data_IF_918470414168
#
_entry.id   IF_918470414168
#
_cell.length_a   1.000
_cell.length_b   1.000
_cell.length_c   1.000
_cell.angle_alpha   90.00
_cell.angle_beta   90.00
_cell.angle_gamma   90.00
#
_symmetry.space_group_name_H-M   'P 1'
#
loop_
_entity.id
_entity.type
_entity.pdbx_description
1 polymer ?
#
# COMPACT_ATOMS: atom_id res chain seq x y z
N UNK A 1 -15.55 -18.72 15.73
CA UNK A 1 -13.77 -18.61 16.50
C UNK A 1 -13.29 -18.96 14.97
N UNK A 2 -12.64 -17.31 14.66
CA UNK A 2 -11.53 -17.47 13.64
C UNK A 2 -10.47 -19.41 13.69
N UNK A 3 -10.75 -19.47 12.01
CA UNK A 3 -9.93 -21.46 12.49
C UNK A 3 -8.31 -20.45 13.15
N UNK A 4 -7.94 -21.79 13.78
CA UNK A 4 -6.25 -21.68 13.19
C UNK A 4 -5.44 -20.91 12.47
N UNK A 5 -5.15 -19.76 12.00
CA UNK A 5 -4.82 -19.40 11.29
C UNK A 5 -2.89 -18.73 11.37
N UNK A 6 -2.23 -19.57 10.53
CA UNK A 6 -0.71 -18.92 10.38
C UNK A 6 -0.45 -17.91 9.63
N UNK A 7 -0.21 -16.65 10.19
CA UNK A 7 -0.40 -15.30 9.43
C UNK A 7 1.29 -15.35 8.63
N UNK A 8 1.13 -14.95 7.90
CA UNK A 8 2.71 -14.25 6.82
C UNK A 8 2.94 -12.90 6.68
N UNK A 9 1.56 -12.00 6.76
CA UNK A 9 1.57 -10.50 7.24
C UNK A 9 1.31 -10.35 8.55
N UNK A 10 1.68 -9.21 9.47
CA UNK A 10 1.05 -8.31 10.86
C UNK A 10 1.05 -7.64 10.59
N UNK A 11 0.66 -6.35 10.88
CA UNK A 11 1.29 -4.82 10.05
C UNK A 11 0.12 -3.84 11.79
N UNK A 12 0.40 -3.07 12.08
CA UNK A 12 0.19 -2.36 13.44
C UNK A 12 0.36 -1.28 12.75
N UNK A 13 -0.57 -0.16 12.15
CA UNK A 13 -1.41 0.55 11.65
C UNK A 13 -2.83 1.22 12.29
N UNK A 14 -2.57 2.36 12.17
CA UNK A 14 -3.72 2.82 12.46
C UNK A 14 -3.67 4.36 12.86
N UNK A 15 -3.79 5.08 14.05
CA UNK A 15 -3.71 6.68 14.64
C UNK A 15 -2.06 6.76 14.76
N UNK A 16 -1.40 5.86 15.77
CA UNK A 16 0.41 6.56 15.94
C UNK A 16 0.40 5.34 16.50
N UNK A 17 0.91 3.59 16.58
CA UNK A 17 1.21 2.58 17.23
C UNK A 17 2.35 2.61 17.46
N UNK A 18 2.77 3.39 17.10
CA UNK A 18 4.62 3.50 17.81
C UNK A 18 4.81 4.06 19.29
N UNK A 19 3.06 4.62 19.65
CA UNK A 19 3.33 5.30 20.98
C UNK A 19 2.90 4.09 21.93
N UNK A 20 2.54 3.00 21.87
CA UNK A 20 2.25 1.25 22.41
C UNK A 20 3.49 1.28 23.14
N UNK A 21 3.37 1.10 24.72
CA UNK A 21 4.66 0.19 24.84
C UNK A 21 5.57 -0.71 24.08
N UNK A 22 6.51 -0.92 23.93
CA UNK A 22 6.94 -2.15 22.93
C UNK A 22 6.64 -3.46 23.75
N UNK A 23 6.56 -3.80 24.73
CA UNK A 23 6.33 -4.55 25.53
C UNK A 23 4.93 -5.20 25.20
N UNK A 24 3.89 -4.55 25.05
CA UNK A 24 2.49 -4.43 24.48
C UNK A 24 2.20 -5.06 23.26
N UNK A 25 2.91 -4.40 22.42
CA UNK A 25 3.62 -4.75 20.73
C UNK A 25 4.07 -6.48 21.18
N UNK A 26 5.37 -7.07 22.24
CA UNK A 26 5.65 -8.45 21.72
C UNK A 26 4.45 -9.13 22.54
N UNK A 27 3.55 -9.36 23.48
CA UNK A 27 2.54 -9.43 24.17
C UNK A 27 1.54 -9.70 22.93
N UNK A 28 0.98 -8.98 22.14
CA UNK A 28 0.41 -9.60 20.95
C UNK A 28 0.64 -10.33 19.64
N UNK A 29 1.85 -9.74 19.56
CA UNK A 29 2.74 -10.80 18.57
C UNK A 29 2.80 -12.54 19.39
N UNK A 30 3.23 -12.83 20.73
CA UNK A 30 3.00 -13.90 21.48
C UNK A 30 1.72 -14.60 21.03
N UNK A 31 0.53 -14.11 20.92
CA UNK A 31 -0.55 -14.57 21.14
C UNK A 31 -1.16 -14.67 19.82
N UNK A 32 0.04 -14.48 18.75
CA UNK A 32 -0.56 -15.03 17.29
C UNK A 32 0.24 -16.32 16.92
N UNK A 33 -0.21 -16.86 15.99
CA UNK A 33 0.72 -17.58 15.05
C UNK A 33 0.77 -17.24 13.63
N UNK A 34 1.98 -16.86 13.84
CA UNK A 34 2.70 -16.48 12.23
C UNK A 34 3.77 -17.22 12.52
N UNK A 35 4.30 -16.93 10.59
CA UNK A 35 5.16 -18.13 10.06
C UNK A 35 6.68 -16.77 10.30
N UNK A 36 7.37 -17.85 10.26
CA UNK A 36 9.46 -17.52 10.43
C UNK A 36 9.52 -16.09 9.68
N UNK A 37 9.35 -16.41 8.11
CA UNK A 37 9.11 -15.36 7.71
C UNK A 37 8.03 -14.17 6.99
N UNK A 38 7.29 -14.11 8.04
CA UNK A 38 6.19 -12.95 8.22
C UNK A 38 6.79 -11.46 8.26
N UNK A 39 5.81 -11.19 7.36
CA UNK A 39 6.51 -9.28 7.47
C UNK A 39 5.81 -9.02 8.58
N UNK A 40 6.26 -8.09 9.36
CA UNK A 40 5.79 -7.50 10.43
C UNK A 40 5.81 -5.92 10.53
N UNK A 41 5.23 -5.23 10.26
CA UNK A 41 5.16 -3.80 10.01
C UNK A 41 4.72 -3.00 10.85
N UNK A 42 5.33 -1.88 11.20
CA UNK A 42 5.02 -1.36 12.46
C UNK A 42 5.17 0.46 11.63
N UNK A 43 4.09 1.19 12.10
CA UNK A 43 3.90 2.35 11.81
C UNK A 43 4.43 3.59 12.44
N UNK A 44 5.35 4.55 12.30
CA UNK A 44 5.71 5.27 13.35
C UNK A 44 5.95 6.73 12.26
N UNK A 45 5.53 7.62 13.39
CA UNK A 45 6.10 9.16 13.49
C UNK A 45 7.15 9.56 13.58
N UNK A 46 7.93 10.66 13.11
CA UNK A 46 9.23 10.94 13.90
C UNK A 46 9.16 11.47 15.05
N UNK A 47 7.76 12.06 15.34
CA UNK A 47 8.04 12.60 16.73
C UNK A 47 8.40 11.56 17.85
N UNK A 48 9.34 12.20 18.79
CA UNK A 48 9.40 11.07 20.21
C UNK A 48 9.93 10.09 19.70
N UNK A 49 10.72 9.71 19.03
CA UNK A 49 11.57 8.17 18.59
C UNK A 49 12.97 8.80 18.80
N UNK A 50 13.50 7.75 19.78
CA UNK A 50 14.91 7.19 20.40
C UNK A 50 15.37 6.35 19.83
N UNK A 51 17.01 6.25 19.65
CA UNK A 51 17.49 5.11 19.02
C UNK A 51 17.41 3.66 19.86
N UNK A 52 17.23 4.05 21.44
CA UNK A 52 17.07 2.83 21.89
C UNK A 52 15.49 2.29 21.66
N UNK A 53 14.45 2.88 21.67
CA UNK A 53 12.95 2.86 21.35
C UNK A 53 12.84 2.05 20.18
N UNK A 54 13.91 2.61 19.13
CA UNK A 54 13.81 1.82 17.43
C UNK A 54 14.38 0.69 17.67
N UNK A 55 15.69 0.27 18.50
CA UNK A 55 16.37 -1.09 18.78
C UNK A 55 15.28 -1.69 19.87
N UNK A 56 14.70 -1.33 20.98
CA UNK A 56 13.57 -2.51 21.55
C UNK A 56 12.28 -2.76 20.52
N UNK A 57 12.19 -1.75 19.69
CA UNK A 57 10.79 -2.12 19.11
C UNK A 57 11.62 -3.46 17.60
N UNK A 58 12.95 -2.61 17.11
CA UNK A 58 13.39 -4.42 16.12
C UNK A 58 13.27 -5.74 17.28
N UNK A 59 14.02 -5.76 18.70
CA UNK A 59 13.70 -6.93 18.84
C UNK A 59 12.80 -7.11 19.54
N UNK A 60 11.40 -6.24 19.20
CA UNK A 60 10.25 -7.20 19.49
C UNK A 60 10.02 -8.18 18.42
N UNK A 61 10.54 -7.95 17.41
CA UNK A 61 10.10 -8.92 15.64
C UNK A 61 9.74 -8.34 14.99
N UNK A 62 9.79 -7.31 15.10
CA UNK A 62 9.35 -5.86 14.38
C UNK A 62 10.29 -6.01 12.74
N UNK A 63 9.76 -6.04 11.80
CA UNK A 63 10.83 -6.29 10.77
C UNK A 63 11.07 -5.08 9.73
N UNK A 64 9.51 -4.54 9.88
CA UNK A 64 9.46 -3.67 8.51
C UNK A 64 8.87 -2.33 9.53
N UNK A 65 9.89 -1.12 8.98
CA UNK A 65 9.33 0.37 9.78
C UNK A 65 8.48 1.11 7.84
N UNK A 66 7.03 1.18 8.58
CA UNK A 66 6.45 2.54 7.88
C UNK A 66 6.66 4.19 8.55
N UNK A 67 7.43 4.92 7.88
CA UNK A 67 7.62 6.18 8.57
C UNK A 67 6.62 7.02 7.99
N UNK A 68 5.74 7.92 8.39
CA UNK A 68 4.75 8.85 8.05
C UNK A 68 5.87 10.11 8.10
N UNK A 69 6.85 10.43 7.15
CA UNK A 69 7.20 11.64 6.59
C UNK A 69 6.37 12.81 6.38
N UNK A 70 5.80 12.33 5.64
CA UNK A 70 4.67 13.28 4.82
C UNK A 70 5.70 14.08 3.82
N UNK A 71 6.38 14.80 4.23
CA UNK A 71 7.20 16.09 3.19
C UNK A 71 8.38 16.33 4.39
N UNK A 72 10.26 16.98 3.54
CA UNK A 72 11.35 17.35 3.75
C UNK A 72 11.08 18.73 3.72
N UNK A 73 9.83 19.38 3.44
CA UNK A 73 9.98 21.02 3.94
C UNK A 73 9.20 21.25 5.21
N UNK A 74 10.10 21.87 5.87
CA UNK A 74 9.34 22.40 7.21
C UNK A 74 7.78 23.03 6.70
N UNK A 75 7.74 23.95 5.81
CA UNK A 75 6.72 25.35 5.78
C UNK A 75 5.51 23.95 5.31
N UNK A 76 5.30 22.85 4.74
CA UNK A 76 5.28 22.18 3.95
C UNK A 76 4.18 21.02 5.44
N UNK A 77 5.25 20.58 5.88
CA UNK A 77 4.93 19.89 7.47
C UNK A 77 4.41 20.89 8.17
N UNK A 78 4.13 21.91 8.78
CA UNK A 78 3.82 23.01 9.41
C UNK A 78 2.10 22.97 9.32
N UNK A 79 2.18 23.16 7.58
CA UNK A 79 0.47 23.01 6.94
C UNK A 79 0.22 22.29 7.61
N UNK A 80 0.45 21.17 7.43
CA UNK A 80 -0.50 19.46 7.53
C UNK A 80 -0.51 19.59 9.23
N UNK A 81 -0.14 20.37 9.93
CA UNK A 81 -0.21 20.12 11.52
C UNK A 81 0.91 18.96 11.68
N UNK A 82 2.25 18.38 10.97
CA UNK A 82 2.99 17.98 11.70
C UNK A 82 3.56 18.90 12.57
N UNK A 83 4.36 17.67 13.57
CA UNK A 83 5.45 18.64 14.90
C UNK A 83 6.64 18.29 14.49
N UNK A 84 7.17 17.34 13.92
CA UNK A 84 8.32 16.95 13.27
C UNK A 84 8.90 17.54 12.33
N UNK A 85 10.21 18.26 12.48
CA UNK A 85 11.24 18.78 11.54
C UNK A 85 11.68 17.74 10.42
N UNK A 86 11.70 18.54 9.01
CA UNK A 86 12.93 17.78 7.64
C UNK A 86 14.13 16.82 8.82
N UNK A 87 14.86 17.88 9.80
CA UNK A 87 15.67 17.24 10.50
C UNK A 87 15.48 15.77 11.21
N UNK A 88 14.04 16.10 12.30
CA UNK A 88 14.00 15.00 13.03
C UNK A 88 13.65 14.27 11.89
N UNK A 89 13.14 13.62 10.94
CA UNK A 89 12.70 12.86 9.89
C UNK A 89 13.37 11.62 9.00
N UNK A 90 14.73 12.80 8.75
CA UNK A 90 16.01 12.65 8.28
C UNK A 90 16.89 11.49 9.90
N UNK A 91 16.84 11.81 10.96
CA UNK A 91 17.48 11.36 11.84
C UNK A 91 16.88 10.16 12.44
N UNK A 92 15.82 9.97 12.52
CA UNK A 92 15.35 8.74 12.85
C UNK A 92 14.95 7.91 11.95
N UNK A 93 14.97 8.44 10.21
CA UNK A 93 15.57 7.22 9.16
C UNK A 93 17.02 6.74 9.73
N UNK A 94 17.79 7.44 9.74
CA UNK A 94 19.42 7.04 9.94
C UNK A 94 19.35 5.89 11.19
N UNK A 95 18.82 6.50 12.38
CA UNK A 95 18.41 5.80 13.61
C UNK A 95 17.60 4.58 13.49
N UNK A 96 16.75 4.49 12.56
CA UNK A 96 16.32 3.14 12.18
C UNK A 96 17.07 2.38 11.31
N UNK A 97 17.82 2.64 10.17
CA UNK A 97 19.08 1.90 9.88
C UNK A 97 19.76 1.48 10.80
N UNK A 98 20.68 2.40 11.67
CA UNK A 98 21.76 2.07 12.61
C UNK A 98 21.19 0.85 13.72
N UNK A 99 19.61 1.15 13.91
CA UNK A 99 18.81 -0.65 15.38
C UNK A 99 18.50 -1.70 14.03
N UNK A 100 19.04 -1.64 13.01
CA UNK A 100 19.30 -3.12 11.89
C UNK A 100 17.84 -3.44 10.83
N UNK A 101 17.18 -1.95 10.94
CA UNK A 101 15.62 -2.03 9.87
C UNK A 101 16.37 -1.76 8.62
N UNK A 102 16.22 -2.74 7.93
CA UNK A 102 16.99 -3.07 6.22
C UNK A 102 15.35 -2.92 5.46
N UNK A 103 14.06 -2.73 6.01
CA UNK A 103 13.10 -2.66 5.30
C UNK A 103 12.16 -1.74 5.88
N UNK A 104 12.64 -0.43 5.34
CA UNK A 104 11.44 0.78 5.53
C UNK A 104 11.03 1.43 4.45
N UNK A 105 9.74 1.87 4.62
CA UNK A 105 8.85 2.59 3.89
C UNK A 105 9.00 3.74 4.43
N UNK A 106 8.86 4.49 3.45
CA UNK A 106 8.82 6.53 3.74
C UNK A 106 7.64 6.54 2.75
N UNK A 107 7.03 7.21 4.20
CA UNK A 107 5.45 7.80 3.14
C UNK A 107 5.50 9.39 2.80
N UNK A 108 5.02 9.56 1.83
CA UNK A 108 4.99 10.85 1.49
C UNK A 108 3.64 11.91 0.44
N UNK A 109 3.46 13.13 1.00
CA UNK A 109 2.45 13.31 0.26
C UNK A 109 2.45 14.42 -0.80
N UNK A 110 2.07 14.25 -1.64
CA UNK A 110 1.89 15.43 -2.72
C UNK A 110 0.74 16.30 -3.05
N UNK A 111 0.48 16.93 -3.68
CA UNK A 111 -0.95 17.52 -3.90
C UNK A 111 -1.23 18.97 -2.73
N UNK A 112 -0.91 19.23 -1.83
CA UNK A 112 -0.75 20.05 -0.99
C UNK A 112 -1.02 21.37 -0.95
N UNK A 113 -2.10 22.20 -1.08
CA UNK A 113 -2.25 23.17 -0.46
C UNK A 113 -0.81 24.39 -0.49
N UNK A 114 -0.61 24.95 -1.18
CA UNK A 114 0.75 25.76 -1.46
C UNK A 114 2.26 25.36 -1.55
N UNK A 115 2.00 23.93 -2.06
CA UNK A 115 3.09 22.87 -2.03
C UNK A 115 3.62 23.14 -3.00
N UNK A 116 5.31 23.63 -4.08
CA UNK A 116 5.18 23.49 -5.19
C UNK A 116 6.25 22.28 -5.86
N UNK A 117 6.36 22.47 -7.13
CA UNK A 117 6.97 21.81 -8.37
C UNK A 117 8.75 21.44 -7.24
N UNK A 118 8.83 22.38 -7.04
CA UNK A 118 10.77 22.66 -6.59
C UNK A 118 10.34 21.93 -5.36
N UNK A 119 9.24 22.07 -4.41
CA UNK A 119 9.29 22.02 -3.08
C UNK A 119 8.87 19.85 -3.21
N UNK A 120 8.60 19.47 -3.84
CA UNK A 120 8.71 18.06 -4.29
C UNK A 120 10.00 17.42 -4.58
N UNK A 121 10.68 18.07 -5.59
CA UNK A 121 11.58 18.19 -6.51
C UNK A 121 12.65 17.85 -4.97
N UNK A 122 13.03 18.91 -4.11
CA UNK A 122 13.56 18.76 -2.90
C UNK A 122 13.29 17.59 -2.58
N UNK A 123 12.29 17.06 -2.14
CA UNK A 123 11.76 16.19 -1.00
C UNK A 123 12.17 14.74 -1.87
N UNK A 124 11.35 14.44 -3.13
CA UNK A 124 12.22 13.50 -4.22
C UNK A 124 13.99 13.59 -4.20
N UNK A 125 14.88 14.38 -3.96
CA UNK A 125 16.12 14.55 -4.10
C UNK A 125 16.95 14.47 -2.14
N UNK A 126 16.22 14.52 -1.62
CA UNK A 126 16.23 14.44 -0.19
C UNK A 126 16.32 12.29 -0.38
N UNK A 127 14.85 11.69 -0.83
CA UNK A 127 14.61 10.36 -0.26
C UNK A 127 15.82 9.48 -1.64
N UNK A 128 16.28 10.14 -2.52
CA UNK A 128 17.28 9.46 -3.19
C UNK A 128 18.52 9.20 -2.76
N UNK A 129 19.17 9.99 -1.51
CA UNK A 129 20.04 10.36 -0.55
C UNK A 129 19.84 9.01 0.40
N UNK A 130 18.54 8.80 0.78
CA UNK A 130 18.39 7.84 1.70
C UNK A 130 18.13 6.66 1.86
N UNK A 131 17.44 5.95 -0.04
CA UNK A 131 17.56 5.45 -0.40
C UNK A 131 16.52 3.55 0.54
N UNK A 132 15.12 4.55 0.92
CA UNK A 132 14.19 3.35 1.37
C UNK A 132 14.09 2.63 0.41
N UNK A 133 13.80 0.88 0.58
CA UNK A 133 13.43 -0.35 0.09
C UNK A 133 11.78 -0.05 -0.45
N UNK A 134 11.01 1.08 0.38
CA UNK A 134 10.00 1.13 -0.16
C UNK A 134 9.24 2.81 0.11
N UNK A 135 8.74 3.39 -1.16
CA UNK A 135 8.14 4.73 -0.57
C UNK A 135 6.39 4.23 -1.01
N UNK A 136 5.59 4.61 -0.27
CA UNK A 136 4.50 5.36 -0.49
C UNK A 136 4.43 7.08 -0.38
N UNK A 137 3.46 7.22 -1.95
CA UNK A 137 3.37 8.80 -2.32
C UNK A 137 2.24 8.67 -2.38
N UNK A 138 1.51 9.84 -1.77
CA UNK A 138 0.17 9.88 -2.30
C UNK A 138 -0.42 11.30 -2.38
N UNK A 139 -1.57 11.56 -3.01
CA UNK A 139 -2.46 13.00 -3.40
C UNK A 139 -3.01 12.93 -1.59
N UNK A 140 -3.17 14.62 -0.84
CA UNK A 140 -4.36 14.91 -0.54
C UNK A 140 -5.19 14.65 -0.52
N UNK A 141 -5.60 13.38 -0.02
CA UNK A 141 -7.05 13.31 0.17
C UNK A 141 -8.08 14.46 1.41
N UNK A 142 -9.00 15.00 0.35
CA UNK A 142 -10.18 15.81 1.24
C UNK A 142 -11.26 14.90 1.91
N UNK A 143 -10.84 14.13 3.05
CA UNK A 143 -11.77 13.10 3.65
C UNK A 143 -12.94 14.06 4.87
N UNK A 144 -14.25 13.85 4.28
CA UNK A 144 -15.32 14.26 5.38
C UNK A 144 -14.79 14.02 6.50
N UNK A 145 -15.34 15.27 7.59
CA UNK A 145 -14.75 14.97 8.95
C UNK A 145 -14.24 15.77 9.47
N UNK A 146 -12.82 15.70 8.41
CA UNK A 146 -11.08 16.44 9.25
C UNK A 146 -11.66 17.52 8.81
N UNK A 147 -10.89 18.35 9.51
CA UNK A 147 -10.19 19.77 10.03
C UNK A 147 -10.38 20.43 8.53
N UNK A 148 -9.54 19.75 7.96
CA UNK A 148 -8.86 20.09 6.28
C UNK A 148 -10.37 20.43 5.50
N UNK A 149 -11.24 18.92 5.67
CA UNK A 149 -12.25 19.19 4.62
C UNK A 149 -13.02 20.41 5.08
N UNK A 150 -13.20 20.74 6.55
CA UNK A 150 -13.98 21.58 6.94
C UNK A 150 -13.46 22.86 6.44
N UNK A 151 -12.04 23.51 6.34
CA UNK A 151 -12.08 24.55 5.80
C UNK A 151 -12.07 24.83 4.33
N UNK A 152 -12.10 23.81 3.70
CA UNK A 152 -12.36 23.84 2.43
C UNK A 152 -13.68 23.97 2.13
N UNK A 153 -15.02 23.25 2.84
CA UNK A 153 -16.29 24.22 3.02
C UNK A 153 -16.68 25.06 2.98
N UNK A 154 -15.67 25.81 3.99
CA UNK A 154 -15.56 27.43 4.31
C UNK A 154 -15.18 28.44 3.24
N UNK A 155 -14.28 28.05 2.23
CA UNK A 155 -13.71 28.60 0.80
C UNK A 155 -12.44 29.33 2.18
N UNK A 156 -11.79 28.90 3.05
CA UNK A 156 -10.59 29.27 3.51
C UNK A 156 -9.58 28.04 3.24
N UNK A 157 -9.66 27.05 2.45
CA UNK A 157 -8.36 26.19 1.86
C UNK A 157 -9.10 26.49 0.09
N UNK A 158 -8.64 25.72 -0.61
CA UNK A 158 -8.94 25.40 -2.12
C UNK A 158 -7.88 23.97 -2.03
N UNK A 159 -8.70 23.56 -2.90
CA UNK A 159 -7.85 21.97 -3.92
C UNK A 159 -6.46 22.91 -4.74
N UNK A 160 -5.42 21.75 -4.80
CA UNK A 160 -4.45 22.22 -5.82
C UNK A 160 -5.27 22.26 -7.12
N UNK A 161 -4.31 23.04 -8.17
CA UNK A 161 -4.77 23.01 -9.21
C UNK A 161 -4.59 21.59 -9.69
N UNK A 162 -5.30 21.07 -10.78
CA UNK A 162 -5.59 19.30 -11.05
C UNK A 162 -4.45 19.34 -12.10
N UNK A 163 -3.95 20.04 -12.58
CA UNK A 163 -3.19 20.55 -13.68
C UNK A 163 -1.69 20.18 -13.35
N UNK A 164 -1.16 20.81 -12.33
CA UNK A 164 0.11 21.25 -11.31
C UNK A 164 -0.22 20.11 -10.60
N UNK A 165 -1.10 19.34 -10.21
CA UNK A 165 -1.35 17.79 -9.64
C UNK A 165 -1.02 16.61 -10.36
N UNK A 166 -1.22 17.24 -11.35
CA UNK A 166 -0.95 15.52 -12.69
C UNK A 166 0.64 15.66 -12.61
N UNK A 167 1.19 17.34 -12.52
CA UNK A 167 2.45 17.45 -13.17
C UNK A 167 3.12 17.34 -11.76
N UNK A 168 3.01 16.82 -10.70
CA UNK A 168 3.80 16.59 -9.95
C UNK A 168 3.63 14.87 -9.62
N UNK A 169 2.25 14.06 -9.77
CA UNK A 169 2.27 12.75 -10.35
C UNK A 169 3.23 12.26 -11.56
N UNK A 170 3.19 12.81 -12.53
CA UNK A 170 4.15 12.79 -13.62
C UNK A 170 5.50 12.73 -13.06
N UNK A 171 6.10 13.78 -12.67
CA UNK A 171 7.56 14.17 -12.08
C UNK A 171 8.00 12.64 -11.04
N UNK A 172 6.94 12.31 -10.09
CA UNK A 172 6.94 11.17 -9.11
C UNK A 172 7.71 10.26 -10.04
N UNK A 173 6.47 9.83 -11.26
CA UNK A 173 6.52 8.51 -11.66
C UNK A 173 8.39 8.57 -12.36
N UNK A 174 8.73 9.15 -13.31
CA UNK A 174 9.78 9.74 -13.95
C UNK A 174 10.96 9.48 -12.88
N UNK A 175 10.73 10.60 -11.58
CA UNK A 175 11.54 10.14 -10.82
C UNK A 175 12.47 8.66 -10.22
N UNK A 176 11.19 7.74 -9.76
CA UNK A 176 11.08 6.58 -9.74
C UNK A 176 11.75 5.49 -10.20
N UNK A 177 11.37 5.58 -11.87
CA UNK A 177 11.30 4.75 -12.81
C UNK A 177 12.86 5.58 -13.02
N UNK A 178 13.52 6.18 -13.24
CA UNK A 178 14.92 6.84 -13.35
C UNK A 178 15.90 6.14 -12.14
N UNK A 179 15.31 6.10 -11.00
CA UNK A 179 16.14 5.85 -9.86
C UNK A 179 15.90 4.38 -9.39
N UNK A 180 15.63 3.65 -10.08
CA UNK A 180 15.36 2.03 -10.12
C UNK A 180 14.59 1.44 -8.92
N UNK A 181 13.27 2.36 -8.98
CA UNK A 181 12.03 1.80 -8.30
C UNK A 181 11.25 1.52 -9.23
N UNK A 182 10.29 0.20 -8.87
CA UNK A 182 9.25 -0.29 -9.58
C UNK A 182 8.01 0.01 -9.00
N UNK A 183 6.96 0.76 -9.41
CA UNK A 183 5.50 1.06 -9.55
C UNK A 183 4.75 0.00 -9.10
N UNK A 184 4.50 -0.56 -8.02
CA UNK A 184 3.86 -1.70 -7.73
C UNK A 184 2.65 -1.73 -7.95
N UNK A 185 2.16 -0.43 -7.38
CA UNK A 185 0.75 0.20 -7.30
C UNK A 185 0.49 1.65 -7.30
N UNK A 186 -0.47 2.08 -7.67
CA UNK A 186 -0.78 3.79 -7.51
C UNK A 186 0.13 4.37 -6.70
N UNK A 187 -0.07 4.17 -5.59
CA UNK A 187 1.21 5.34 -4.66
C UNK A 187 2.04 4.28 -4.05
N UNK A 188 3.07 3.31 -4.36
CA UNK A 188 3.46 2.73 -4.20
C UNK A 188 4.70 2.38 -5.21
N UNK A 189 6.28 2.59 -4.35
CA UNK A 189 7.04 2.34 -4.92
C UNK A 189 8.64 1.31 -4.44
N UNK A 190 8.26 0.27 -4.45
CA UNK A 190 9.55 -0.65 -4.23
C UNK A 190 10.97 -0.48 -5.04
N UNK A 191 11.81 -0.51 -4.42
CA UNK A 191 13.16 -0.06 -4.95
C UNK A 191 13.62 -1.42 -5.77
N UNK A 192 14.39 -1.92 -6.82
CA UNK A 192 14.18 -3.07 -7.33
C UNK A 192 15.86 -3.29 -6.90
N UNK A 193 15.94 -4.40 -6.61
CA UNK A 193 17.98 -4.25 -5.73
C UNK A 193 18.70 -4.78 -7.55
N UNK A 194 20.08 -4.50 -6.75
CA UNK A 194 21.11 -4.18 -7.97
C UNK A 194 21.31 -5.37 -8.84
N UNK A 195 21.19 -7.13 -8.22
CA UNK A 195 21.42 -7.89 -8.61
C UNK A 195 20.02 -7.93 -9.91
N UNK A 196 18.93 -7.16 -9.43
CA UNK A 196 17.51 -7.88 -10.34
C UNK A 196 17.23 -6.64 -11.36
N UNK A 197 18.63 -5.58 -11.70
CA UNK A 197 18.23 -4.48 -12.34
C UNK A 197 18.11 -4.39 -14.00
N UNK A 198 18.86 -5.82 -14.57
CA UNK A 198 18.84 -6.64 -15.30
C UNK A 198 17.35 -7.16 -15.99
N UNK A 199 16.24 -6.83 -15.43
CA UNK A 199 14.87 -7.26 -15.63
C UNK A 199 14.31 -5.79 -16.29
N UNK A 200 13.98 -5.28 -17.48
CA UNK A 200 13.62 -4.51 -17.94
C UNK A 200 12.16 -4.25 -17.83
N UNK A 201 11.19 -3.46 -17.43
CA UNK A 201 9.97 -3.33 -16.71
C UNK A 201 9.00 -3.74 -17.84
N UNK A 202 9.67 -3.37 -19.58
CA UNK A 202 9.15 -3.16 -20.65
C UNK A 202 9.02 -5.00 -20.97
N UNK A 203 10.06 -5.84 -20.64
CA UNK A 203 10.22 -7.30 -20.80
C UNK A 203 9.79 -8.30 -19.73
N UNK A 204 8.87 -7.75 -18.82
CA UNK A 204 8.13 -8.38 -18.03
C UNK A 204 6.84 -9.83 -18.48
N UNK A 205 7.83 -11.03 -18.51
CA UNK A 205 7.07 -11.90 -19.37
C UNK A 205 6.72 -12.81 -18.74
N UNK A 206 7.18 -12.86 -17.16
CA UNK A 206 6.91 -14.21 -16.12
C UNK A 206 6.84 -13.59 -15.25
N UNK A 207 5.56 -14.37 -14.52
CA UNK A 207 5.04 -13.96 -12.49
C UNK A 207 6.68 -13.80 -12.11
N UNK A 208 7.75 -14.57 -12.48
CA UNK A 208 9.20 -14.50 -11.36
C UNK A 208 9.93 -13.11 -11.72
N UNK A 209 9.81 -12.16 -12.81
CA UNK A 209 10.38 -11.35 -13.03
C UNK A 209 9.48 -10.02 -12.27
N UNK A 210 7.73 -10.61 -12.10
CA UNK A 210 7.26 -9.58 -11.30
C UNK A 210 7.81 -9.73 -9.76
N UNK A 211 8.32 -10.59 -8.95
CA UNK A 211 8.59 -11.30 -7.84
C UNK A 211 9.73 -10.94 -7.37
N UNK A 212 11.01 -10.53 -8.52
CA UNK A 212 12.08 -10.03 -8.31
C UNK A 212 12.09 -8.56 -8.10
N UNK A 213 11.29 -7.78 -8.96
CA UNK A 213 11.03 -6.42 -8.64
C UNK A 213 10.31 -5.92 -7.73
N UNK A 214 9.48 -6.80 -7.40
CA UNK A 214 8.70 -6.53 -6.15
C UNK A 214 9.06 -7.08 -4.74
N UNK A 215 10.48 -7.49 -4.81
CA UNK A 215 10.97 -7.65 -4.00
C UNK A 215 10.80 -7.41 -2.54
N UNK A 216 10.48 -5.80 -2.48
CA UNK A 216 11.12 -4.76 -1.62
C UNK A 216 9.70 -4.28 -1.04
N UNK A 217 8.11 -4.63 -2.45
CA UNK A 217 6.66 -4.11 -2.49
C UNK A 217 6.27 -4.31 -0.91
N UNK A 218 5.29 -3.60 0.01
CA UNK A 218 5.04 -4.04 0.69
C UNK A 218 3.90 -5.46 0.52
N UNK A 219 4.24 -6.43 1.49
CA UNK A 219 3.39 -7.44 0.94
C UNK A 219 2.22 -7.54 1.78
N UNK A 220 2.06 -6.92 2.40
CA UNK A 220 0.72 -6.44 3.83
C UNK A 220 -0.29 -5.86 2.18
N UNK A 221 0.19 -4.77 2.01
CA UNK A 221 -0.54 -4.15 1.06
C UNK A 221 -1.27 -4.46 -0.43
N UNK A 222 0.13 -5.69 -1.24
CA UNK A 222 -0.33 -6.32 -2.12
C UNK A 222 -1.44 -7.49 -1.82
N UNK A 223 -1.55 -7.75 -0.51
CA UNK A 223 -2.95 -8.59 -0.22
C UNK A 223 -3.87 -8.05 -0.57
N UNK A 224 -4.11 -6.73 -0.13
CA UNK A 224 -5.73 -5.77 -0.02
C UNK A 224 -5.58 -5.74 -1.81
N UNK A 225 -4.58 -5.31 -2.80
CA UNK A 225 -5.48 -5.45 -3.85
C UNK A 225 -5.22 -6.83 -4.78
N UNK A 226 -4.60 -7.69 -3.96
CA UNK A 226 -4.99 -9.33 -4.53
C UNK A 226 -6.64 -9.79 -4.47
N UNK A 227 -7.27 -8.70 -3.41
CA UNK A 227 -8.42 -9.17 -2.97
C UNK A 227 -8.11 -10.47 -1.90
N UNK A 228 -7.46 -10.82 -1.35
CA UNK A 228 -7.22 -11.69 -0.35
C UNK A 228 -7.54 -11.40 1.09
N UNK A 229 -7.48 -12.23 2.04
CA UNK A 229 -8.70 -12.26 3.21
C UNK A 229 -7.72 -11.88 4.16
N UNK A 230 -8.05 -11.26 5.23
CA UNK A 230 -7.33 -10.15 6.17
C UNK A 230 -7.91 -10.16 6.97
N UNK A 231 -7.50 -10.08 8.54
CA UNK A 231 -8.49 -9.77 10.15
C UNK A 231 -8.08 -8.41 10.42
N UNK A 232 -9.18 -7.47 10.75
CA UNK A 232 -8.63 -6.34 11.66
C UNK A 232 -8.98 -6.84 13.27
N UNK A 233 -7.90 -6.44 13.97
CA UNK A 233 -8.14 -6.32 15.34
C UNK A 233 -8.23 -4.89 15.68
N UNK A 234 -8.64 -4.61 16.81
CA UNK A 234 -8.82 -3.21 17.45
C UNK A 234 -10.50 -2.68 16.87
N UNK A 235 -10.00 -1.15 17.60
CA UNK A 235 -11.63 -0.28 17.27
C UNK A 235 -11.64 -0.06 15.61
N UNK A 236 -12.72 -0.05 15.34
CA UNK A 236 -12.79 0.42 14.06
C UNK A 236 -12.33 -0.33 12.40
N UNK A 237 -11.06 -1.61 13.18
CA UNK A 237 -10.53 -2.46 12.02
C UNK A 237 -11.50 -3.10 11.45
N UNK A 238 -10.97 -3.02 9.41
CA UNK A 238 -11.77 -3.24 8.99
C UNK A 238 -11.35 -4.91 8.69
N UNK A 239 -12.70 -6.09 8.23
CA UNK A 239 -11.89 -7.57 8.00
C UNK A 239 -12.37 -7.56 7.00
N UNK A 240 -12.09 -8.40 6.11
CA UNK A 240 -12.49 -9.35 5.17
C UNK A 240 -11.92 -11.18 4.92
N UNK A 241 -12.86 -11.45 5.59
CA UNK A 241 -13.40 -13.14 6.01
C UNK A 241 -14.18 -13.87 5.70
N UNK A 242 -14.33 -15.04 5.43
CA UNK A 242 -15.09 -16.03 4.90
C UNK A 242 -16.32 -15.62 4.29
N UNK A 243 -16.02 -15.01 3.09
CA UNK A 243 -16.77 -13.83 2.01
C UNK A 243 -17.71 -13.24 2.79
N UNK A 244 -17.23 -12.65 3.77
CA UNK A 244 -17.70 -11.44 4.69
C UNK A 244 -17.05 -9.94 4.90
N UNK A 245 -16.98 -9.13 4.65
CA UNK A 245 -16.70 -7.72 4.68
C UNK A 245 -16.95 -7.47 6.31
N UNK A 246 -16.83 -6.60 6.94
CA UNK A 246 -17.36 -6.00 8.34
C UNK A 246 -15.92 -5.19 8.86
N UNK A 247 -16.50 -4.07 9.96
CA UNK A 247 -15.80 -3.29 10.66
C UNK A 247 -16.05 -3.55 12.08
N UNK A 248 -15.18 -3.33 12.92
CA UNK A 248 -15.18 -3.20 14.31
C UNK A 248 -15.67 -2.25 14.83
N UNK A 249 -16.36 -1.79 15.90
CA UNK A 249 -16.90 -0.84 16.28
C UNK A 249 -16.59 0.26 16.98
N UNK A 250 -16.92 1.73 16.70
CA UNK A 250 -16.21 2.55 16.44
C UNK A 250 -15.46 3.83 18.14
N UNK A 251 -16.26 2.59 19.50
CA UNK A 251 -16.42 3.62 20.10
C UNK A 251 -15.29 2.54 21.71
N UNK A 252 -14.65 3.38 22.18
CA UNK A 252 -14.03 2.39 23.08
C UNK A 252 -14.84 1.80 24.08
N UNK A 253 -16.20 2.50 24.38
CA UNK A 253 -17.15 1.40 25.19
C UNK A 253 -17.52 0.64 25.11
N UNK A 254 -17.94 0.39 23.73
CA UNK A 254 -19.07 -0.32 23.16
C UNK A 254 -18.27 -1.35 22.98
N UNK A 255 -16.83 -0.93 22.08
CA UNK A 255 -15.57 -2.49 21.92
C UNK A 255 -15.39 -2.72 23.00
N UNK A 256 -15.08 -2.51 24.21
CA UNK A 256 -14.63 -3.29 25.81
C UNK A 256 -15.92 -4.16 26.14
N UNK A 257 -16.84 -3.36 25.89
CA UNK A 257 -17.95 -3.87 26.46
C UNK A 257 -18.54 -5.50 25.71
N UNK A 258 -18.23 -5.13 24.39
CA UNK A 258 -18.21 -6.70 23.96
C UNK A 258 -17.32 -7.43 24.55
N UNK A 259 -15.89 -7.38 24.32
CA UNK A 259 -14.85 -8.18 24.43
C UNK A 259 -15.21 -9.00 26.36
N UNK A 260 -15.33 -7.54 26.99
CA UNK A 260 -15.93 -8.11 28.39
C UNK A 260 -17.03 -9.55 28.46
N UNK A 261 -18.22 -9.49 27.56
CA UNK A 261 -19.27 -9.90 27.55
C UNK A 261 -18.43 -11.91 26.52
N UNK A 262 -17.51 -11.72 26.08
CA UNK A 262 -17.12 -13.02 25.72
C UNK A 262 -17.52 -12.63 23.69
N UNK A 263 -18.34 -11.48 23.20
CA UNK A 263 -18.22 -11.26 21.94
C UNK A 263 -17.64 -10.76 21.03
N UNK A 264 -17.44 -10.81 20.04
CA UNK A 264 -16.88 -10.07 18.91
C UNK A 264 -17.08 -8.66 18.50
N UNK A 265 -16.17 -7.95 18.34
CA UNK A 265 -16.59 -6.10 18.50
C UNK A 265 -17.02 -6.06 17.04
N UNK A 266 -17.90 -6.31 16.70
CA UNK A 266 -17.84 -6.26 15.18
C UNK A 266 -19.11 -5.45 15.45
N UNK A 267 -19.34 -4.03 14.25
CA UNK A 267 -20.63 -3.99 14.02
C UNK A 267 -21.08 -4.30 13.10
N UNK A 268 -22.58 -5.16 13.11
CA UNK A 268 -23.24 -5.54 12.32
C UNK A 268 -23.95 -4.94 11.22
N UNK A 269 -23.79 -3.19 11.41
CA UNK A 269 -24.67 -2.58 10.32
C UNK A 269 -23.08 -2.23 9.42
N UNK A 270 -22.14 -2.59 9.38
CA UNK A 270 -20.81 -2.71 8.68
C UNK A 270 -21.00 -4.26 7.63
N UNK A 271 -21.61 -4.92 8.01
CA UNK A 271 -21.53 -6.46 7.54
C UNK A 271 -22.29 -6.46 6.26
N UNK A 272 -21.26 -6.83 5.27
CA UNK A 272 -21.26 -7.08 3.39
C UNK A 272 -20.72 -8.12 3.63
N UNK A 273 -22.22 -9.32 3.24
CA UNK A 273 -21.83 -10.39 2.23
C UNK A 273 -21.37 -10.32 0.40
N UNK A 274 -20.22 -10.81 0.56
CA UNK A 274 -19.65 -10.59 -1.18
C UNK A 274 -19.97 -12.26 -1.70
N UNK A 275 -20.80 -12.24 -2.37
CA UNK A 275 -20.97 -13.31 -3.49
C UNK A 275 -19.59 -13.62 -4.28
N UNK A 276 -20.03 -14.14 -5.08
CA UNK A 276 -19.50 -14.85 -6.48
C UNK A 276 -19.45 -13.76 -7.40
N UNK A 277 -20.66 -12.63 -7.62
CA UNK A 277 -20.01 -11.50 -8.70
C UNK A 277 -19.59 -10.47 -7.87
N UNK A 278 -19.39 -10.20 -6.86
CA UNK A 278 -18.72 -9.23 -6.24
C UNK A 278 -17.59 -9.44 -6.28
N UNK A 279 -17.44 -10.99 -5.96
CA UNK A 279 -15.80 -10.71 -5.95
C UNK A 279 -14.82 -10.95 -7.05
N UNK A 280 -15.63 -10.83 -8.13
CA UNK A 280 -15.31 -10.81 -9.43
C UNK A 280 -14.71 -9.22 -10.11
N UNK A 281 -16.08 -8.31 -9.31
CA UNK A 281 -15.63 -7.05 -9.66
C UNK A 281 -14.62 -6.50 -8.60
N UNK A 282 -14.73 -6.69 -7.60
CA UNK A 282 -13.97 -6.31 -7.01
C UNK A 282 -12.18 -7.12 -7.02
N UNK A 283 -12.01 -8.10 -7.91
CA UNK A 283 -10.84 -8.35 -8.12
C UNK A 283 -10.34 -7.79 -9.10
N UNK A 284 -11.23 -7.18 -10.29
CA UNK A 284 -11.05 -6.27 -11.11
C UNK A 284 -10.82 -5.03 -10.60
N UNK A 285 -11.45 -4.15 -10.01
CA UNK A 285 -11.51 -2.91 -9.68
C UNK A 285 -9.71 -3.10 -8.78
N UNK A 286 -9.47 -4.04 -7.71
CA UNK A 286 -8.48 -4.09 -7.42
C UNK A 286 -7.26 -4.23 -7.79
N UNK A 287 -7.61 -4.91 -8.43
CA UNK A 287 -6.61 -5.85 -9.42
C UNK A 287 -5.69 -4.97 -9.92
N UNK A 288 -6.03 -3.81 -10.59
CA UNK A 288 -6.16 -2.71 -11.55
C UNK A 288 -5.15 -1.67 -10.78
N UNK A 289 -5.56 -1.64 -9.73
CA UNK A 289 -4.37 -1.06 -8.74
C UNK A 289 -2.61 -1.35 -9.12
N UNK A 290 -2.88 -2.88 -9.08
CA UNK A 290 -1.37 -3.29 -9.50
C UNK A 290 -0.73 -3.55 -11.01
N UNK A 291 -0.27 -1.97 -11.21
CA UNK A 291 0.52 -1.45 -12.14
C UNK A 291 0.67 -2.56 -12.97
N UNK A 292 1.74 -3.58 -12.80
CA UNK A 292 2.96 -4.31 -13.78
C UNK A 292 2.13 -5.81 -13.81
N UNK A 293 1.29 -5.97 -12.62
CA UNK A 293 0.82 -7.63 -12.18
C UNK A 293 -0.55 -7.63 -13.35
N UNK A 294 -1.43 -5.86 -12.84
CA UNK A 294 -2.46 -6.39 -14.12
C UNK A 294 -3.84 -7.07 -13.35
N UNK A 295 -4.53 -7.29 -13.89
CA UNK A 295 -5.73 -8.27 -13.70
C UNK A 295 -6.72 -9.05 -14.72
N UNK A 296 -6.61 -10.37 -14.51
CA UNK A 296 -7.03 -10.88 -15.80
C UNK A 296 -8.50 -10.75 -16.00
N UNK A 297 -9.27 -10.68 -17.30
CA UNK A 297 -10.41 -10.67 -17.32
C UNK A 297 -11.23 -11.87 -18.06
N UNK A 298 -12.74 -11.60 -18.06
CA UNK A 298 -13.40 -12.90 -18.54
C UNK A 298 -13.93 -12.33 -20.30
N UNK A 299 -14.15 -13.02 -20.71
CA UNK A 299 -15.40 -12.85 -22.33
C UNK A 299 -16.90 -12.13 -22.18
N UNK A 300 -17.15 -11.91 -21.05
CA UNK A 300 -18.31 -10.95 -19.83
C UNK A 300 -17.59 -9.50 -19.69
N UNK A 301 -16.47 -9.20 -19.80
CA UNK A 301 -16.06 -8.10 -19.99
C UNK A 301 -15.19 -7.09 -21.33
N UNK A 302 -15.52 -8.33 -22.42
CA UNK A 302 -14.35 -8.15 -23.70
C UNK A 302 -15.19 -6.93 -24.15
N UNK A 303 -16.70 -6.04 -24.27
CA UNK A 303 -16.61 -4.93 -24.58
C UNK A 303 -16.23 -3.82 -23.77
N UNK A 304 -15.87 -4.05 -22.44
CA UNK A 304 -15.69 -2.63 -21.64
C UNK A 304 -13.83 -2.49 -21.61
N UNK A 305 -13.49 -3.51 -21.75
CA UNK A 305 -11.81 -3.43 -21.93
C UNK A 305 -12.02 -2.84 -23.49
N UNK A 306 -12.49 -3.69 -24.24
CA UNK A 306 -12.61 -2.56 -25.62
C UNK A 306 -12.58 -1.75 -26.15
N UNK A 307 -13.56 -1.23 -25.25
CA UNK A 307 -13.67 0.40 -25.40
C UNK A 307 -12.82 1.15 -24.23
N UNK A 308 -11.85 0.46 -23.20
CA UNK A 308 -10.82 1.32 -22.03
C UNK A 308 -9.79 1.32 -23.14
N UNK A 309 -9.75 -0.07 -23.89
CA UNK A 309 -8.57 0.14 -24.63
C UNK A 309 -8.59 0.90 -25.54
N UNK A 310 -9.34 1.47 -26.39
CA UNK A 310 -9.85 2.54 -27.09
C UNK A 310 -9.52 4.03 -27.29
N UNK A 311 -9.42 4.13 -26.13
CA UNK A 311 -9.48 5.46 -25.32
C UNK A 311 -8.06 5.05 -24.59
N UNK A 312 -7.47 4.60 -24.58
CA UNK A 312 -6.23 4.52 -24.55
C UNK A 312 -5.66 4.30 -22.65
N UNK A 313 -6.83 4.10 -22.08
CA UNK A 313 -6.84 4.01 -20.55
C UNK A 313 -6.31 2.36 -20.08
N UNK A 314 -6.09 1.56 -20.87
CA UNK A 314 -5.62 0.46 -20.46
C UNK A 314 -5.15 -0.49 -21.31
N UNK A 315 -4.14 -1.91 -21.33
CA UNK A 315 -3.77 -2.42 -22.32
C UNK A 315 -3.65 -3.76 -22.25
N UNK A 316 -3.57 -4.67 -23.16
CA UNK A 316 -3.43 -5.97 -22.62
C UNK A 316 -2.37 -6.48 -22.92
N UNK A 317 -2.30 -7.64 -21.75
CA UNK A 317 -0.48 -8.04 -21.86
C UNK A 317 -0.51 -9.58 -21.79
N UNK A 318 0.34 -10.23 -22.10
CA UNK A 318 0.30 -11.86 -21.72
C UNK A 318 1.44 -12.14 -20.50
N UNK A 319 1.38 -12.58 -19.94
CA UNK A 319 1.81 -13.36 -18.78
C UNK A 319 2.09 -14.83 -18.56
N UNK A 320 3.38 -15.26 -19.04
CA UNK A 320 3.71 -16.95 -18.77
C UNK A 320 3.04 -17.57 -17.44
N UNK A 321 2.62 -18.39 -17.46
CA UNK A 321 2.31 -19.37 -16.22
C UNK A 321 2.86 -20.02 -16.14
N UNK A 322 3.96 -20.43 -14.73
CA UNK A 322 4.73 -20.63 -14.25
C UNK A 322 4.12 -22.13 -13.77
N UNK A 323 3.36 -22.86 -14.60
CA UNK A 323 2.89 -24.36 -14.40
C UNK A 323 3.42 -25.35 -15.03
N UNK A 324 4.60 -26.47 -14.25
CA UNK A 324 4.83 -27.38 -14.24
C UNK A 324 3.48 -28.39 -14.58
N UNK A 325 3.68 -28.74 -15.83
CA UNK A 325 2.44 -29.30 -16.12
C UNK A 325 3.15 -31.26 -16.15
N UNK A 326 2.98 -31.48 -15.52
CA UNK A 326 3.55 -33.51 -15.59
C UNK A 326 2.85 -34.02 -16.45
N UNK A 327 3.31 -34.12 -17.82
CA UNK A 327 2.52 -35.42 -18.15
C UNK A 327 3.29 -36.21 -18.12
N UNK A 328 2.62 -37.36 -18.07
CA UNK A 328 3.37 -38.92 -17.90
C UNK A 328 3.98 -39.41 -18.87
N UNK A 329 4.46 -38.65 -19.94
CA UNK A 329 5.12 -38.88 -20.72
C UNK A 329 5.67 -38.47 -22.20
N UNK A 330 6.08 -36.97 -22.08
CA UNK A 330 6.60 -36.36 -23.05
C UNK A 330 6.78 -34.64 -22.81
N UNK A 331 7.94 -34.46 -22.56
CA UNK A 331 8.84 -33.18 -22.05
C UNK A 331 8.19 -31.94 -23.45
N UNK A 332 6.91 -31.74 -23.39
CA UNK A 332 6.23 -30.78 -24.07
C UNK A 332 5.64 -29.77 -23.08
N UNK A 333 6.97 -28.44 -22.77
CA UNK A 333 6.45 -26.84 -21.97
C UNK A 333 5.28 -26.40 -23.31
N UNK A 334 4.05 -26.76 -22.93
CA UNK A 334 3.24 -25.93 -23.03
C UNK A 334 3.27 -24.60 -22.84
N UNK A 335 3.78 -23.93 -23.04
CA UNK A 335 3.73 -22.25 -22.38
C UNK A 335 2.43 -21.95 -22.29
N UNK A 336 1.79 -21.55 -21.03
CA UNK A 336 0.43 -21.45 -20.89
C UNK A 336 0.64 -20.14 -20.30
N UNK A 337 -0.13 -19.42 -21.36
CA UNK A 337 -0.17 -17.79 -21.20
C UNK A 337 -1.09 -17.27 -20.78
N UNK A 338 -1.25 -16.21 -19.86
CA UNK A 338 -2.36 -16.01 -19.30
C UNK A 338 -2.84 -14.22 -20.27
N UNK A 339 -3.86 -14.40 -20.40
CA UNK A 339 -3.88 -12.86 -20.70
C UNK A 339 -4.51 -11.70 -19.21
N UNK A 340 -4.44 -10.85 -19.48
CA UNK A 340 -4.44 -9.88 -18.71
C UNK A 340 -4.61 -8.42 -19.23
N UNK A 341 -5.06 -7.51 -18.16
CA UNK A 341 -5.52 -6.16 -18.34
C UNK A 341 -4.40 -4.76 -17.73
N UNK A 342 -3.75 -4.20 -17.95
CA UNK A 342 -3.37 -2.97 -17.25
C UNK A 342 -3.51 -1.48 -17.24
N UNK A 343 -3.34 -0.76 -16.44
CA UNK A 343 -3.31 0.37 -16.25
C UNK A 343 -2.52 1.10 -17.28
N UNK A 344 -2.83 1.65 -18.65
CA UNK A 344 -1.48 2.69 -19.21
C UNK A 344 -0.93 3.72 -18.67
N UNK A 345 -0.03 4.88 -18.83
CA UNK A 345 0.42 5.98 -18.33
C UNK A 345 -0.69 7.10 -17.88
N UNK A 346 -1.68 6.87 -19.18
CA UNK A 346 -2.96 8.02 -19.12
C UNK A 346 -3.96 7.52 -18.22
N UNK A 347 -4.44 6.09 -18.37
CA UNK A 347 -5.08 5.94 -17.42
C UNK A 347 -5.05 5.18 -16.23
N UNK A 348 -3.58 5.46 -15.43
CA UNK A 348 -2.92 5.77 -13.95
C UNK A 348 -3.82 7.31 -13.28
N UNK A 349 -3.74 8.00 -14.01
CA UNK A 349 -4.70 9.64 -13.91
C UNK A 349 -6.01 9.38 -13.84
N UNK A 350 -6.49 8.64 -14.65
CA UNK A 350 -8.05 8.54 -15.15
C UNK A 350 -8.46 7.10 -14.03
N UNK A 351 -7.56 6.60 -13.31
CA UNK A 351 -8.04 4.99 -12.59
C UNK A 351 -9.28 4.90 -12.16
N UNK A 352 -9.92 6.20 -11.25
CA UNK A 352 -11.02 5.86 -11.03
C UNK A 352 -12.09 5.91 -11.89
N UNK A 353 -12.07 6.56 -13.42
CA UNK A 353 -13.14 6.00 -14.39
C UNK A 353 -12.57 4.86 -14.92
N UNK A 354 -11.86 4.14 -14.78
CA UNK A 354 -11.75 3.10 -15.02
C UNK A 354 -12.43 1.67 -14.09
N UNK A 355 -11.51 1.90 -13.22
CA UNK A 355 -12.20 1.70 -12.06
C UNK A 355 -13.64 0.84 -11.75
N UNK A 356 -14.66 2.12 -12.19
CA UNK A 356 -15.96 2.56 -11.90
C UNK A 356 -16.56 1.71 -13.28
N UNK A 357 -15.98 1.43 -14.37
CA UNK A 357 -16.34 0.64 -15.76
C UNK A 357 -16.46 -0.94 -15.23
N UNK A 358 -15.89 -1.64 -14.31
CA UNK A 358 -16.29 -2.75 -13.54
C UNK A 358 -17.01 -3.08 -12.66
N UNK A 359 -17.65 -1.98 -11.75
CA UNK A 359 -18.46 -2.07 -10.97
C UNK A 359 -20.44 -2.07 -11.27
#
# INVERSE_FOLDING_TARGET
>A
MYPKIKYDTIYFGGGTPSLLPVEMISEILNELDWSKNAEITLELNPTDMTFEKLKKIRESRINRLSIGIQSFQNHVLKFIGRQHSSEDAINVYKMARKAGFSNITVDLMFGIPNQSLEDLQRDLDILQGLKPENVSIYSLIWEEGTVFWSKLQKGILSEIDQDLEAEMYEKIIDFFEKNGYCQYEISNFARIDDKDKDVEINEIKKFEDLRKMQKNAGRHNLKYWRNQKFIGVGMSAASYFDDNRHSNVRTFKKYYNLIDDEKFPIDENTIEKIDDFEKEKLKKMLGLRLIEEGVNYSEKDAKKVEKLIKNGLIEEFFIEKNEKIKFKNKKNFVKNYEKRIKLTKKGLFLANNVFVEFI
#
